data_IF_435379744959
#
_entry.id   IF_435379744959
#
_cell.length_a   1.000
_cell.length_b   1.000
_cell.length_c   1.000
_cell.angle_alpha   90.00
_cell.angle_beta   90.00
_cell.angle_gamma   90.00
#
_symmetry.space_group_name_H-M   'P 1'
#
loop_
_entity.id
_entity.type
_entity.pdbx_description
1 polymer ?
#
# COMPACT_ATOMS: atom_id res chain seq x y z
N UNK A 1 21.51 1.56 4.55
CA UNK A 1 20.98 0.56 5.70
C UNK A 1 19.96 -0.61 5.08
N UNK A 2 18.60 0.55 5.05
CA UNK A 2 17.32 -0.25 5.15
C UNK A 2 16.70 -0.36 3.24
N UNK A 3 17.80 -0.17 2.15
CA UNK A 3 17.78 -0.92 1.15
C UNK A 3 18.63 -1.98 1.04
N UNK A 4 18.90 -2.24 1.82
CA UNK A 4 19.90 -3.63 1.88
C UNK A 4 19.10 -4.93 2.48
N UNK A 5 18.42 -4.99 3.15
CA UNK A 5 16.75 -5.55 3.75
C UNK A 5 15.78 -5.80 3.09
N UNK A 6 15.31 -7.06 2.22
CA UNK A 6 14.20 -7.16 2.05
C UNK A 6 13.54 -8.15 2.71
N UNK A 7 12.46 -7.68 2.73
CA UNK A 7 10.91 -8.75 4.00
C UNK A 7 9.76 -9.22 2.74
N UNK A 8 8.44 -9.55 3.58
CA UNK A 8 7.75 -9.88 3.29
C UNK A 8 7.23 -9.79 5.23
N UNK A 9 6.35 -8.76 4.98
CA UNK A 9 5.42 -8.79 6.22
C UNK A 9 4.15 -7.71 6.60
N UNK A 10 3.50 -8.50 7.17
CA UNK A 10 1.85 -7.80 7.17
C UNK A 10 2.04 -7.07 8.63
N UNK A 11 1.69 -5.45 8.34
CA UNK A 11 1.35 -4.52 8.75
C UNK A 11 -0.41 -4.66 9.54
N UNK A 12 -1.42 -4.26 10.86
CA UNK A 12 -2.28 -4.44 10.84
C UNK A 12 -2.78 -3.23 11.79
N UNK A 13 -3.81 -2.31 11.57
CA UNK A 13 -4.50 -1.16 12.21
C UNK A 13 -3.22 -0.20 12.77
N UNK A 14 -2.20 -0.06 11.90
CA UNK A 14 -1.48 0.83 12.42
C UNK A 14 -1.45 2.39 11.19
N UNK A 15 -1.01 3.02 12.14
CA UNK A 15 -0.60 4.25 11.02
C UNK A 15 0.24 4.19 10.14
N UNK A 16 0.41 5.27 9.57
CA UNK A 16 1.78 5.26 8.26
C UNK A 16 2.99 5.66 9.11
N UNK A 17 3.05 6.65 10.01
CA UNK A 17 3.74 6.67 11.06
C UNK A 17 4.49 5.94 11.76
N UNK A 18 3.45 5.00 12.59
CA UNK A 18 3.73 3.79 13.14
C UNK A 18 4.50 2.56 12.70
N UNK A 19 3.90 2.29 11.25
CA UNK A 19 4.44 1.10 10.05
C UNK A 19 6.18 1.97 10.27
N UNK A 20 6.09 2.90 10.07
CA UNK A 20 7.89 3.46 9.87
C UNK A 20 8.30 3.21 10.89
N UNK A 21 7.82 3.55 12.29
CA UNK A 21 8.72 3.63 13.80
C UNK A 21 9.00 2.07 13.76
N UNK A 22 7.97 1.40 13.05
CA UNK A 22 8.42 -0.44 13.78
C UNK A 22 9.26 -1.10 12.46
N UNK A 23 9.42 -0.25 11.41
CA UNK A 23 10.57 -0.92 10.37
C UNK A 23 11.65 -0.27 10.50
N UNK A 24 12.11 0.95 11.53
CA UNK A 24 13.39 1.52 11.95
C UNK A 24 13.34 1.26 13.34
N UNK A 25 12.87 0.44 14.35
CA UNK A 25 12.97 0.25 15.13
C UNK A 25 14.08 -1.80 15.41
N UNK A 26 13.82 -2.21 14.30
CA UNK A 26 14.71 -3.36 13.65
C UNK A 26 16.26 -2.83 13.50
N UNK A 27 16.64 -1.40 13.51
CA UNK A 27 17.91 -1.14 13.23
C UNK A 27 18.29 -0.65 14.21
N UNK A 28 17.75 -0.28 15.50
CA UNK A 28 18.50 0.30 16.67
C UNK A 28 19.53 1.60 16.22
N UNK A 29 20.72 1.87 16.43
CA UNK A 29 21.62 2.84 16.47
C UNK A 29 21.65 2.79 14.92
N UNK A 30 21.87 1.53 14.15
CA UNK A 30 22.11 1.82 12.76
C UNK A 30 21.58 2.76 11.99
N UNK A 31 20.20 3.11 12.26
CA UNK A 31 19.04 3.95 10.94
C UNK A 31 18.05 4.94 11.75
N UNK A 32 18.81 5.46 12.42
CA UNK A 32 18.26 6.85 13.07
C UNK A 32 16.97 7.87 12.42
N UNK A 33 15.66 7.96 12.86
CA UNK A 33 14.71 9.20 12.38
C UNK A 33 14.14 9.65 13.26
N UNK A 34 13.51 10.85 12.74
CA UNK A 34 12.76 12.16 13.78
C UNK A 34 11.73 12.09 12.86
N UNK A 35 10.74 11.99 13.57
CA UNK A 35 9.48 12.27 13.22
C UNK A 35 8.87 13.52 13.81
N UNK A 36 8.22 14.67 12.41
CA UNK A 36 8.44 15.93 12.84
C UNK A 36 6.81 16.59 12.11
N UNK A 37 6.08 14.95 12.09
CA UNK A 37 4.91 15.22 10.99
C UNK A 37 3.70 15.67 12.26
N UNK A 38 2.55 16.53 11.67
CA UNK A 38 2.11 17.19 12.19
C UNK A 38 0.77 16.48 12.48
N UNK A 39 0.40 15.70 11.40
CA UNK A 39 -0.73 15.63 10.72
C UNK A 39 -1.24 14.54 11.57
N UNK A 40 -2.63 13.70 11.87
CA UNK A 40 -3.39 12.56 12.38
C UNK A 40 -3.43 11.73 11.46
N UNK A 41 -2.60 10.62 11.24
CA UNK A 41 -2.67 9.58 10.23
C UNK A 41 -3.86 8.34 10.98
N UNK A 42 -4.98 8.08 9.83
CA UNK A 42 -5.74 7.00 10.43
C UNK A 42 -4.55 5.87 10.13
N UNK A 43 -5.42 5.01 11.01
CA UNK A 43 -4.81 3.12 11.30
C UNK A 43 -5.20 2.81 9.52
N UNK A 44 -4.43 2.00 9.46
CA UNK A 44 -4.27 1.10 7.46
C UNK A 44 -4.88 -0.16 8.08
N UNK A 45 -5.93 -0.93 7.61
CA UNK A 45 -6.35 -2.18 8.36
C UNK A 45 -5.57 -3.19 7.71
N UNK A 46 -4.52 -3.30 6.51
CA UNK A 46 -3.41 -4.06 6.37
C UNK A 46 -2.36 -3.11 5.41
N UNK A 47 -1.05 -2.85 5.80
CA UNK A 47 -0.50 -2.47 5.09
C UNK A 47 0.95 -3.99 4.62
N UNK A 48 1.46 -4.37 3.06
CA UNK A 48 1.85 -5.32 3.04
C UNK A 48 3.09 -4.99 2.41
N UNK A 49 4.18 -5.17 3.09
CA UNK A 49 5.67 -5.64 2.50
C UNK A 49 5.87 -6.93 1.54
N UNK A 50 6.13 -6.66 0.63
CA UNK A 50 6.00 -7.83 -0.45
C UNK A 50 7.34 -8.00 -1.23
N UNK A 51 8.41 -8.20 -0.83
CA UNK A 51 9.31 -8.78 -1.77
C UNK A 51 10.03 -7.26 -2.09
N UNK A 52 10.31 -6.57 -1.16
CA UNK A 52 10.49 -5.20 -1.52
C UNK A 52 11.99 -4.79 -0.38
N UNK A 53 12.10 -3.59 -0.50
CA UNK A 53 13.80 -2.86 0.31
C UNK A 53 12.61 -2.72 1.49
N UNK A 54 13.44 -2.56 2.62
CA UNK A 54 12.53 -1.43 3.61
C UNK A 54 12.38 -0.29 3.40
N UNK A 55 13.62 0.25 2.43
CA UNK A 55 13.26 1.73 2.36
C UNK A 55 12.29 1.89 1.12
N UNK A 56 12.17 1.00 0.10
CA UNK A 56 11.23 0.98 -0.51
C UNK A 56 9.93 1.03 0.01
N UNK A 57 9.68 0.60 0.97
CA UNK A 57 8.86 0.14 1.78
C UNK A 57 8.12 1.22 2.52
N UNK A 58 9.13 1.89 3.31
CA UNK A 58 8.66 2.95 3.86
C UNK A 58 8.28 4.46 3.19
N UNK A 59 8.89 4.19 1.95
CA UNK A 59 8.86 5.60 1.05
C UNK A 59 7.71 5.45 0.67
N UNK A 60 7.15 4.17 -0.08
CA UNK A 60 5.39 4.54 -0.81
C UNK A 60 4.67 5.20 -0.23
N UNK A 61 4.59 4.42 1.15
CA UNK A 61 3.54 5.34 2.13
C UNK A 61 3.83 6.45 2.80
N UNK A 62 5.02 6.98 2.43
CA UNK A 62 5.20 8.46 2.44
C UNK A 62 4.89 9.31 1.58
N UNK A 63 5.17 8.49 0.28
CA UNK A 63 4.64 9.74 -0.75
C UNK A 63 3.26 9.26 -1.10
N UNK A 64 2.26 8.18 -0.50
CA UNK A 64 1.08 8.20 -0.46
C UNK A 64 0.23 9.06 0.83
N UNK A 65 0.99 9.51 1.43
CA UNK A 65 0.23 10.49 2.50
C UNK A 65 0.85 11.84 2.82
N UNK A 66 2.35 12.17 1.88
CA UNK A 66 2.85 12.97 0.91
C UNK A 66 3.43 13.68 2.37
N UNK A 67 4.27 12.72 2.76
CA UNK A 67 5.08 12.90 4.23
C UNK A 67 6.38 12.98 3.24
N UNK A 68 7.33 14.38 3.18
CA UNK A 68 8.52 14.38 2.50
C UNK A 68 9.55 13.83 4.00
N UNK A 69 10.82 13.36 3.47
CA UNK A 69 12.20 13.13 4.09
C UNK A 69 13.53 13.86 3.66
N UNK A 70 14.32 14.08 4.55
CA UNK A 70 15.63 14.57 4.09
C UNK A 70 16.25 14.06 5.61
N UNK A 71 17.67 13.81 5.14
CA UNK A 71 18.79 13.47 5.89
C UNK A 71 19.03 15.15 6.38
N UNK A 72 19.61 14.82 8.15
CA UNK A 72 20.33 15.88 8.54
C UNK A 72 21.49 14.76 9.12
N UNK A 73 22.87 15.23 8.71
CA UNK A 73 24.21 14.77 9.28
C UNK A 73 25.21 15.69 10.08
N UNK A 74 25.69 14.15 11.14
CA UNK A 74 26.56 15.24 11.41
C UNK A 74 27.88 14.29 12.11
N UNK A 75 28.74 14.55 12.52
CA UNK A 75 30.12 14.36 12.88
C UNK A 75 30.05 12.78 13.64
N UNK A 76 29.70 11.51 12.77
CA UNK A 76 29.66 9.99 13.17
C UNK A 76 28.16 9.54 13.01
N UNK A 77 27.29 10.70 12.58
CA UNK A 77 26.00 10.08 12.17
C UNK A 77 24.96 10.77 11.91
N UNK A 78 24.10 10.33 11.30
CA UNK A 78 22.84 10.30 9.96
C UNK A 78 21.54 10.08 10.78
N UNK A 79 20.18 10.76 10.51
CA UNK A 79 19.17 10.92 10.83
C UNK A 79 18.05 11.23 9.29
N UNK A 80 17.61 10.44 9.71
CA UNK A 80 16.21 10.68 8.33
C UNK A 80 15.42 11.53 9.46
N UNK A 81 14.89 12.65 8.67
CA UNK A 81 13.85 13.81 9.11
C UNK A 81 13.29 13.24 8.35
N UNK A 82 11.53 12.94 9.03
CA UNK A 82 10.08 12.93 8.34
C UNK A 82 9.34 14.23 7.95
N UNK A 83 8.74 15.14 7.86
CA UNK A 83 8.15 15.73 7.97
C UNK A 83 6.54 15.98 6.85
N UNK A 84 5.82 16.62 6.93
CA UNK A 84 4.77 16.95 6.37
C UNK A 84 3.70 18.10 6.05
N UNK A 85 5.08 19.41 6.68
CA UNK A 85 5.10 20.83 6.22
C UNK A 85 6.13 21.40 6.06
N UNK A 86 6.52 22.12 5.23
CA UNK A 86 7.55 22.80 5.01
C UNK A 86 8.48 23.51 6.10
N UNK A 87 7.69 24.07 6.87
CA UNK A 87 8.13 24.63 8.54
C UNK A 87 8.81 23.99 9.55
N UNK A 88 8.74 21.97 9.60
CA UNK A 88 9.07 21.95 10.41
C UNK A 88 10.63 21.38 9.91
N UNK A 89 10.97 21.67 8.91
CA UNK A 89 12.74 21.56 8.83
C UNK A 89 13.53 22.53 9.11
N UNK A 90 14.76 22.43 9.30
CA UNK A 90 15.90 22.81 9.97
C UNK A 90 16.32 24.14 8.77
N UNK A 91 16.27 25.67 9.52
CA UNK A 91 17.13 26.16 8.93
C UNK A 91 18.64 26.51 9.16
N UNK A 92 19.02 26.51 7.69
CA UNK A 92 20.68 26.29 7.84
C UNK A 92 21.47 27.67 8.78
N UNK A 93 22.75 27.00 9.36
CA UNK A 93 23.41 28.49 10.20
C UNK A 93 23.18 29.81 9.43
N UNK A 94 23.07 30.45 10.00
CA UNK A 94 23.39 32.11 9.52
C UNK A 94 21.74 32.79 8.88
N UNK A 95 20.88 31.35 8.61
CA UNK A 95 19.77 31.73 7.98
C UNK A 95 19.52 32.54 6.68
N UNK A 96 20.27 33.34 6.51
CA UNK A 96 19.91 34.68 5.48
C UNK A 96 21.24 34.08 4.34
N UNK A 97 21.40 34.01 2.89
CA UNK A 97 22.08 34.34 1.75
C UNK A 97 22.10 34.99 0.90
N UNK A 98 22.99 36.37 0.81
CA UNK A 98 22.75 37.49 -0.14
C UNK A 98 23.36 37.08 -1.42
N UNK A 99 22.61 37.83 -2.65
CA UNK A 99 22.83 37.88 -3.58
C UNK A 99 23.67 38.50 -4.18
N UNK A 100 24.77 37.85 -4.45
CA UNK A 100 25.94 38.81 -5.16
C UNK A 100 26.31 38.58 -6.79
N UNK A 101 25.98 39.60 -7.22
CA UNK A 101 27.10 39.57 -8.93
C UNK A 101 28.23 39.14 -8.31
N UNK A 102 28.78 38.47 -9.32
CA UNK A 102 29.81 38.28 -9.31
C UNK A 102 30.75 39.58 -10.24
N UNK A 103 31.48 40.41 -9.93
CA UNK A 103 32.86 41.08 -10.67
C UNK A 103 33.86 40.37 -10.48
N UNK A 104 34.47 40.25 -11.62
CA UNK A 104 35.65 39.85 -12.41
C UNK A 104 36.92 39.74 -11.13
N UNK A 105 36.80 39.81 -9.91
CA UNK A 105 38.27 39.74 -8.85
C UNK A 105 38.12 39.34 -7.30
N UNK A 106 36.82 39.27 -7.41
CA UNK A 106 35.66 39.40 -5.70
C UNK A 106 36.37 37.52 -5.08
N UNK A 107 37.20 38.03 -4.28
CA UNK A 107 37.70 37.03 -3.44
C UNK A 107 36.76 37.38 -2.33
N UNK A 108 35.83 36.81 -1.52
CA UNK A 108 34.88 36.97 -0.99
C UNK A 108 34.85 35.66 0.22
N UNK A 109 34.52 36.20 1.68
CA UNK A 109 34.28 35.03 2.48
C UNK A 109 33.27 34.59 2.70
N UNK A 110 32.35 35.58 2.30
CA UNK A 110 30.65 35.45 3.03
C UNK A 110 30.05 34.10 2.22
N UNK A 111 29.43 33.50 2.34
CA UNK A 111 28.47 32.50 1.33
C UNK A 111 27.38 33.64 1.02
N UNK A 112 27.63 32.94 -0.38
CA UNK A 112 26.30 33.91 -1.06
C UNK A 112 25.61 33.16 -2.23
N UNK A 113 24.59 33.67 -2.68
CA UNK A 113 24.41 32.84 -3.97
C UNK A 113 24.16 34.03 -5.06
N UNK A 114 25.13 33.45 -6.01
CA UNK A 114 25.83 34.04 -7.05
C UNK A 114 24.64 33.94 -8.20
N UNK A 115 24.24 33.30 -8.80
CA UNK A 115 23.39 32.88 -10.02
C UNK A 115 22.16 32.30 -8.88
N UNK A 116 20.95 33.05 -10.02
CA UNK A 116 19.22 32.71 -9.52
C UNK A 116 19.01 32.66 -10.36
N UNK A 117 17.48 31.60 -11.20
CA UNK A 117 17.21 31.58 -12.22
C UNK A 117 15.80 31.07 -12.08
N UNK A 118 14.68 31.14 -11.72
CA UNK A 118 13.05 31.06 -11.42
C UNK A 118 12.91 30.13 -12.62
N UNK A 119 12.68 29.12 -12.69
CA UNK A 119 11.92 27.80 -13.89
C UNK A 119 10.10 27.87 -13.49
N UNK A 120 9.19 28.25 -14.48
CA UNK A 120 7.94 27.60 -14.40
C UNK A 120 7.89 26.09 -15.13
N UNK A 121 7.17 24.89 -15.12
CA UNK A 121 6.92 24.12 -15.67
C UNK A 121 5.32 23.69 -15.66
N UNK A 122 4.80 23.25 -16.48
CA UNK A 122 3.60 23.18 -16.92
C UNK A 122 3.12 21.92 -15.94
N UNK A 123 1.99 22.26 -14.95
CA UNK A 123 1.75 21.04 -14.47
C UNK A 123 0.24 21.24 -13.99
N UNK A 124 -0.25 19.59 -14.16
CA UNK A 124 -1.88 19.48 -14.56
C UNK A 124 -2.56 20.38 -12.84
N UNK A 125 -3.87 20.90 -12.95
CA UNK A 125 -3.72 21.68 -11.89
C UNK A 125 -5.13 21.23 -11.15
N UNK A 126 -5.10 19.53 -11.80
CA UNK A 126 -6.94 18.96 -11.39
C UNK A 126 -6.42 17.53 -11.35
N UNK A 127 -6.85 17.19 -10.22
CA UNK A 127 -6.48 15.57 -9.56
C UNK A 127 -7.84 15.12 -9.39
N UNK A 128 -7.66 13.47 -9.89
CA UNK A 128 -9.44 12.85 -9.72
C UNK A 128 -9.00 11.25 -8.91
N UNK A 129 -9.52 10.51 -7.73
CA UNK A 129 -9.42 9.35 -7.56
C UNK A 129 -10.61 9.02 -7.49
N UNK A 130 -10.80 7.40 -7.76
CA UNK A 130 -11.83 6.84 -7.62
C UNK A 130 -11.68 5.18 -6.53
N UNK A 131 -12.80 4.82 -5.86
CA UNK A 131 -12.30 3.75 -5.15
C UNK A 131 -13.89 3.05 -5.12
N UNK A 132 -13.88 1.23 -4.31
CA UNK A 132 -14.89 0.55 -4.27
C UNK A 132 -14.95 0.67 -2.88
N UNK A 133 -15.60 0.84 -1.98
CA UNK A 133 -16.16 0.27 -0.27
C UNK A 133 -17.14 -1.20 -0.70
N UNK A 134 -16.42 -2.35 -0.48
CA UNK A 134 -18.08 -3.22 -0.42
C UNK A 134 -18.58 -2.93 1.18
N UNK A 135 -18.26 -2.38 2.07
CA UNK A 135 -19.03 -2.62 3.14
C UNK A 135 -20.32 -1.22 2.73
N UNK A 136 -19.91 -0.26 1.89
CA UNK A 136 -20.68 0.88 1.45
C UNK A 136 -20.50 0.81 -0.25
N UNK A 137 -21.10 -0.35 -0.63
CA UNK A 137 -21.25 -0.76 -2.20
C UNK A 137 -22.04 0.95 -2.92
N UNK A 138 -22.73 0.83 -2.84
CA UNK A 138 -23.31 2.58 -3.40
C UNK A 138 -22.86 3.72 -2.72
N UNK A 139 -22.05 4.14 -1.94
CA UNK A 139 -21.51 5.22 -2.17
C UNK A 139 -20.71 5.96 -2.88
N UNK A 140 -20.83 6.95 -3.09
CA UNK A 140 -20.13 7.54 -4.17
C UNK A 140 -18.42 7.65 -3.51
N UNK A 141 -17.46 7.18 -4.33
CA UNK A 141 -16.47 7.06 -4.02
C UNK A 141 -15.60 8.16 -4.57
N UNK A 142 -15.73 9.24 -5.30
CA UNK A 142 -14.77 9.89 -6.68
C UNK A 142 -14.37 10.99 -5.54
N UNK A 143 -12.96 10.99 -5.43
CA UNK A 143 -12.92 12.21 -4.52
C UNK A 143 -11.91 12.90 -5.93
N UNK A 144 -12.03 14.56 -5.87
CA UNK A 144 -11.53 15.43 -6.43
C UNK A 144 -10.85 16.45 -6.18
N UNK A 145 -9.87 17.16 -6.43
CA UNK A 145 -9.44 18.47 -5.98
C UNK A 145 -8.90 19.54 -7.07
N UNK A 146 -9.14 20.61 -7.09
CA UNK A 146 -8.96 21.63 -8.40
C UNK A 146 -8.08 22.58 -7.91
N UNK A 147 -6.71 22.37 -8.28
CA UNK A 147 -5.89 24.08 -8.31
C UNK A 147 -6.08 25.37 -8.61
N UNK A 148 -5.33 26.31 -8.40
CA UNK A 148 -5.49 27.87 -8.34
C UNK A 148 -4.84 28.34 -10.06
N UNK A 149 -3.63 27.52 -10.41
CA UNK A 149 -3.35 27.51 -11.75
C UNK A 149 -4.42 28.30 -12.81
N UNK A 150 -3.85 29.29 -13.41
CA UNK A 150 -4.97 29.66 -14.83
C UNK A 150 -4.44 29.45 -16.24
N UNK A 151 -3.20 28.93 -16.08
CA UNK A 151 -2.65 28.58 -17.37
C UNK A 151 -3.48 27.37 -18.10
N UNK A 152 -3.68 27.65 -19.58
CA UNK A 152 -4.42 25.95 -20.32
C UNK A 152 -4.43 24.90 -19.45
N UNK A 153 -3.02 24.40 -19.23
CA UNK A 153 -3.14 23.18 -19.11
C UNK A 153 -3.04 23.33 -17.58
N UNK A 154 -3.34 23.88 -16.56
CA UNK A 154 -3.95 23.83 -15.37
C UNK A 154 -5.34 23.05 -15.29
N UNK A 155 -5.82 23.15 -16.87
CA UNK A 155 -7.22 22.37 -16.53
C UNK A 155 -6.89 20.71 -16.95
N UNK A 156 -6.16 20.41 -17.16
CA UNK A 156 -5.76 18.72 -17.83
C UNK A 156 -5.95 18.10 -16.20
N UNK A 157 -6.92 17.26 -16.15
CA UNK A 157 -6.81 16.32 -15.38
C UNK A 157 -6.00 14.95 -15.01
N UNK A 158 -5.81 14.38 -13.77
CA UNK A 158 -4.50 13.70 -13.33
C UNK A 158 -6.08 12.28 -12.56
N UNK A 159 -6.46 11.70 -13.37
CA UNK A 159 -7.39 10.42 -12.65
C UNK A 159 -6.20 9.21 -12.68
N UNK A 160 -6.74 8.63 -11.53
CA UNK A 160 -6.46 7.10 -11.11
C UNK A 160 -7.61 6.46 -10.65
N UNK A 161 -6.77 4.92 -10.46
CA UNK A 161 -7.90 3.86 -9.96
C UNK A 161 -6.85 2.72 -9.61
N UNK A 162 -6.73 2.18 -8.64
CA UNK A 162 -8.30 2.26 -6.98
C UNK A 162 -7.24 3.24 -6.80
N UNK A 163 -7.92 4.48 -5.87
CA UNK A 163 -7.86 5.22 -4.89
C UNK A 163 -7.09 5.10 -3.85
N UNK A 164 -7.27 3.58 -3.30
CA UNK A 164 -6.54 3.08 -1.99
C UNK A 164 -7.13 3.74 -0.78
N UNK A 165 -8.76 3.98 -0.45
CA UNK A 165 -9.29 4.76 0.72
C UNK A 165 -10.61 4.29 0.58
N UNK A 166 -10.96 3.84 2.32
CA UNK A 166 -12.08 3.42 1.86
C UNK A 166 -13.40 3.82 2.51
N UNK A 167 -13.30 5.66 2.96
CA UNK A 167 -14.38 6.64 3.20
C UNK A 167 -13.33 8.20 2.18
N UNK A 168 -14.57 8.86 1.49
CA UNK A 168 -14.87 9.44 0.97
C UNK A 168 -13.54 11.04 1.23
N UNK A 169 -13.57 11.52 2.56
CA UNK A 169 -12.93 12.19 3.42
C UNK A 169 -11.66 12.18 2.71
N UNK A 170 -10.80 10.76 3.31
CA UNK A 170 -9.79 9.77 3.39
C UNK A 170 -9.52 10.18 1.64
N UNK A 171 -10.46 10.33 0.70
CA UNK A 171 -10.12 10.60 -1.11
C UNK A 171 -9.79 11.80 -1.56
N UNK A 172 -10.52 12.65 -0.67
CA UNK A 172 -10.32 14.07 -0.71
C UNK A 172 -8.83 14.36 -0.24
N UNK A 173 -8.25 14.11 0.74
CA UNK A 173 -6.89 14.56 1.48
C UNK A 173 -6.30 13.80 0.38
N UNK A 174 -6.39 12.64 -0.13
CA UNK A 174 -5.16 11.80 -1.45
C UNK A 174 -5.24 12.80 -2.19
N UNK A 175 -6.47 13.30 -2.89
CA UNK A 175 -6.65 14.24 -4.30
C UNK A 175 -5.71 15.23 -3.83
N UNK A 176 -6.03 15.60 -2.77
CA UNK A 176 -4.96 17.23 -2.33
C UNK A 176 -3.37 17.34 -2.23
N UNK A 177 -3.48 16.18 -1.76
CA UNK A 177 -1.69 15.70 -1.35
C UNK A 177 -1.04 15.33 -3.15
N UNK A 178 -2.01 14.72 -3.64
CA UNK A 178 -1.11 14.48 -5.18
C UNK A 178 -1.65 15.94 -6.13
N UNK A 179 -2.49 16.62 -6.01
CA UNK A 179 -2.38 18.03 -6.54
C UNK A 179 -1.23 18.97 -5.85
N UNK A 180 -1.12 18.79 -4.52
CA UNK A 180 0.12 19.39 -4.12
C UNK A 180 1.49 18.94 -4.94
N UNK A 181 1.56 17.96 -5.07
CA UNK A 181 2.94 17.52 -5.17
C UNK A 181 2.84 17.71 -6.60
N UNK A 182 1.89 17.85 -7.39
CA UNK A 182 2.31 17.99 -9.08
C UNK A 182 2.48 19.85 -9.08
N UNK A 183 1.47 20.48 -8.16
CA UNK A 183 1.81 21.90 -8.27
C UNK A 183 3.30 22.67 -7.55
N UNK A 184 3.81 21.74 -6.99
CA UNK A 184 5.23 21.88 -6.35
C UNK A 184 6.39 21.86 -7.27
N UNK A 185 6.09 20.90 -8.67
CA UNK A 185 7.06 21.30 -9.75
C UNK A 185 6.88 22.39 -10.44
N UNK A 186 5.72 22.75 -10.27
CA UNK A 186 5.69 24.81 -10.96
C UNK A 186 7.14 25.52 -11.01
N UNK A 187 6.73 26.22 -9.65
CA UNK A 187 7.91 27.01 -9.50
C UNK A 187 8.60 26.96 -8.49
N UNK A 188 10.18 26.49 -9.50
CA UNK A 188 11.45 26.21 -8.97
C UNK A 188 12.63 27.17 -9.29
N UNK A 189 13.10 27.01 -8.44
CA UNK A 189 14.44 28.30 -8.63
C UNK A 189 15.71 27.44 -8.29
N UNK A 190 16.67 27.54 -9.65
CA UNK A 190 17.89 27.09 -9.96
C UNK A 190 18.79 28.22 -9.28
N UNK A 191 19.75 28.23 -8.45
CA UNK A 191 20.71 28.78 -7.73
C UNK A 191 22.26 28.22 -7.94
N UNK A 192 23.04 28.97 -8.11
CA UNK A 192 24.57 28.60 -7.82
C UNK A 192 24.93 29.50 -6.98
N UNK A 193 26.11 29.02 -5.15
CA UNK A 193 27.14 29.64 -4.99
C UNK A 193 27.89 28.94 -4.23
N UNK A 194 28.54 30.17 -3.60
CA UNK A 194 29.40 29.50 -2.51
C UNK A 194 29.26 29.21 -1.57
N UNK A 195 28.21 28.68 -1.02
CA UNK A 195 27.58 28.24 0.36
C UNK A 195 27.49 26.87 0.92
N UNK A 196 28.28 25.93 1.05
CA UNK A 196 28.37 25.09 1.59
C UNK A 196 27.58 24.35 3.02
N UNK A 197 27.01 24.91 3.68
CA UNK A 197 26.14 25.04 4.34
C UNK A 197 24.75 24.90 3.93
N UNK A 198 24.51 25.01 2.40
CA UNK A 198 23.42 24.50 2.33
C UNK A 198 23.06 23.21 1.56
N UNK A 199 22.12 22.55 2.28
CA UNK A 199 21.61 20.94 2.15
C UNK A 199 20.38 20.58 1.93
N UNK A 200 19.83 19.71 1.03
CA UNK A 200 18.47 19.46 1.19
C UNK A 200 18.21 18.99 2.20
N UNK A 201 16.49 19.43 2.23
CA UNK A 201 16.16 19.71 3.67
C UNK A 201 15.96 20.55 4.45
N UNK A 202 16.86 22.01 4.32
CA UNK A 202 16.94 22.84 5.09
C UNK A 202 15.87 24.40 4.57
N UNK A 203 16.09 25.12 5.60
CA UNK A 203 15.51 26.40 4.76
C UNK A 203 16.42 27.63 4.70
N UNK A 204 16.75 28.36 3.93
CA UNK A 204 17.38 29.67 3.78
C UNK A 204 16.68 31.14 3.76
N UNK A 205 16.90 32.45 3.81
CA UNK A 205 16.20 33.12 3.20
C UNK A 205 17.44 34.16 1.94
N UNK A 206 16.79 34.05 1.24
CA UNK A 206 17.50 34.76 0.14
C UNK A 206 17.38 36.58 0.42
N UNK A 207 18.41 37.28 0.48
CA UNK A 207 18.15 38.60 0.78
C UNK A 207 19.12 39.61 -0.43
N UNK A 208 18.96 41.10 -1.01
CA UNK A 208 19.68 41.35 -1.75
C UNK A 208 19.83 41.23 -3.03
N UNK A 209 18.54 40.28 -3.77
CA UNK A 209 18.26 40.03 -4.96
C UNK A 209 17.58 41.42 -5.40
N UNK A 210 17.92 42.04 -7.22
CA UNK A 210 17.54 42.78 -7.27
C UNK A 210 15.89 43.10 -7.81
N UNK A 211 15.63 41.97 -7.18
CA UNK A 211 14.03 41.88 -7.87
C UNK A 211 13.40 41.56 -6.63
N UNK A 212 12.57 42.26 -5.99
CA UNK A 212 12.26 41.99 -4.41
C UNK A 212 11.79 40.95 -4.27
N UNK A 213 10.66 40.85 -4.96
CA UNK A 213 9.86 39.80 -5.00
C UNK A 213 10.64 38.09 -4.72
N UNK A 214 11.88 38.31 -4.84
CA UNK A 214 12.82 37.17 -4.96
C UNK A 214 13.41 36.95 -3.15
N UNK A 215 13.13 37.99 -2.61
CA UNK A 215 14.13 38.07 -1.18
C UNK A 215 12.90 37.41 -0.15
N UNK A 216 12.95 36.28 -0.64
CA UNK A 216 11.85 35.44 0.50
C UNK A 216 12.64 34.28 1.05
N UNK A 217 12.04 33.71 2.16
CA UNK A 217 12.76 31.84 2.26
C UNK A 217 12.61 31.05 1.29
N UNK A 218 13.25 30.28 1.22
CA UNK A 218 12.85 28.85 0.32
C UNK A 218 13.18 27.68 1.37
N UNK A 219 12.89 26.19 0.35
CA UNK A 219 12.90 25.29 1.45
C UNK A 219 14.35 24.74 0.01
N UNK A 220 15.48 24.52 0.59
CA UNK A 220 16.51 23.79 -0.44
C UNK A 220 15.72 21.93 -0.99
N UNK A 221 15.39 21.81 -1.63
CA UNK A 221 15.37 20.74 -2.19
C UNK A 221 16.32 19.75 -3.45
N UNK A 222 17.24 19.91 -3.42
CA UNK A 222 18.66 19.26 -3.93
C UNK A 222 19.62 20.16 -3.66
N UNK A 223 21.15 19.92 -3.19
CA UNK A 223 22.24 20.51 -2.94
C UNK A 223 23.35 19.75 -3.90
N UNK A 224 23.76 20.01 -4.86
CA UNK A 224 25.17 19.40 -5.35
C UNK A 224 26.48 20.51 -5.24
N UNK A 225 27.70 19.81 -4.51
CA UNK A 225 28.51 20.16 -3.72
C UNK A 225 29.77 19.54 -4.70
N UNK A 226 30.57 20.65 -5.06
CA UNK A 226 31.73 20.34 -5.90
C UNK A 226 33.34 21.20 -5.45
N UNK A 227 33.66 20.31 -4.93
CA UNK A 227 34.64 20.73 -4.44
C UNK A 227 36.39 20.62 -5.07
N UNK A 228 37.02 21.73 -5.70
CA UNK A 228 37.99 21.54 -6.64
C UNK A 228 39.64 22.07 -5.47
N UNK A 229 40.51 20.92 -5.53
CA UNK A 229 41.63 20.57 -4.74
C UNK A 229 42.80 20.82 -5.33
N UNK A 230 43.41 21.62 -5.47
CA UNK A 230 44.83 21.45 -6.03
C UNK A 230 46.06 21.53 -5.84
N UNK A 231 46.37 21.42 -4.20
CA UNK A 231 47.18 21.38 -3.74
C UNK A 231 48.16 19.62 -3.02
N UNK A 232 47.74 18.88 -4.07
CA UNK A 232 48.24 17.60 -4.30
C UNK A 232 50.04 17.59 -5.01
N UNK A 233 50.28 18.48 -5.49
CA UNK A 233 51.33 18.42 -6.37
C UNK A 233 52.55 19.41 -5.90
N UNK A 234 53.62 19.05 -5.12
CA UNK A 234 54.54 19.60 -5.25
C UNK A 234 54.91 20.35 -6.68
N UNK A 235 55.76 21.20 -6.36
CA UNK A 235 56.18 22.51 -7.61
C UNK A 235 54.93 22.14 -9.24
N UNK A 236 53.99 22.30 -8.76
CA UNK A 236 53.11 23.38 -10.30
C UNK A 236 52.52 24.90 -9.45
N UNK A 237 52.35 25.74 -10.65
CA UNK A 237 52.02 26.99 -10.79
C UNK A 237 50.63 27.02 -9.99
N UNK A 238 50.75 27.29 -8.26
CA UNK A 238 49.83 26.92 -7.77
C UNK A 238 48.68 27.57 -8.24
N UNK A 239 47.34 26.38 -8.43
CA UNK A 239 45.94 26.88 -8.49
C UNK A 239 45.36 26.58 -7.05
N UNK A 240 44.42 27.82 -7.00
CA UNK A 240 43.58 27.82 -5.56
C UNK A 240 42.27 26.87 -5.85
N UNK A 241 42.57 26.04 -3.97
CA UNK A 241 41.12 25.75 -3.63
C UNK A 241 39.78 26.09 -4.43
N UNK A 242 39.42 25.68 -5.18
CA UNK A 242 37.52 26.31 -5.38
C UNK A 242 36.03 25.35 -5.09
N UNK A 243 35.33 26.38 -4.55
CA UNK A 243 33.78 25.43 -4.52
C UNK A 243 33.10 26.19 -4.84
N UNK A 244 31.93 25.25 -5.25
CA UNK A 244 30.74 25.87 -6.01
C UNK A 244 29.59 24.92 -6.41
N UNK A 245 28.60 25.48 -5.07
CA UNK A 245 27.69 24.66 -4.79
C UNK A 245 26.44 24.92 -5.85
N UNK A 246 25.44 23.75 -6.60
CA UNK A 246 24.11 23.81 -7.17
C UNK A 246 23.06 23.81 -6.74
N UNK A 247 22.27 24.59 -6.63
CA UNK A 247 21.22 24.44 -5.73
C UNK A 247 19.79 24.42 -6.12
N UNK A 248 18.51 23.23 -6.25
CA UNK A 248 17.24 23.94 -6.49
C UNK A 248 16.36 23.86 -5.23
N UNK A 249 15.95 24.99 -5.58
CA UNK A 249 15.26 25.69 -4.48
C UNK A 249 13.34 25.83 -4.74
N UNK A 250 12.26 26.15 -4.08
CA UNK A 250 11.20 26.35 -3.67
C UNK A 250 10.92 27.42 -2.85
N UNK A 251 10.09 28.33 -2.90
CA UNK A 251 9.28 29.16 -1.76
C UNK A 251 8.97 28.27 -0.98
N UNK A 252 9.33 28.51 0.21
CA UNK A 252 8.59 27.59 1.55
C UNK A 252 7.60 27.79 1.76
N UNK A 253 6.63 29.09 1.58
CA UNK A 253 5.19 28.82 1.30
C UNK A 253 4.20 28.12 0.69
N UNK A 254 5.27 27.71 -0.37
CA UNK A 254 4.60 26.07 -1.48
C UNK A 254 4.69 24.79 -0.76
N UNK A 255 3.78 24.41 -0.12
CA UNK A 255 3.41 22.76 0.12
C UNK A 255 4.59 22.22 -0.40
N UNK A 256 5.63 21.34 -0.02
CA UNK A 256 6.19 20.01 -0.56
C UNK A 256 5.48 19.28 -0.10
N UNK A 257 4.90 18.41 -1.37
CA UNK A 257 4.46 17.07 -1.07
C UNK A 257 5.22 16.20 -2.27
N UNK A 258 5.55 15.12 -1.81
CA UNK A 258 6.49 13.93 -2.34
C UNK A 258 5.53 13.61 -3.88
N UNK A 259 6.35 13.39 -5.04
CA UNK A 259 5.28 12.78 -6.32
C UNK A 259 5.64 11.13 -5.79
N UNK A 260 4.77 10.60 -6.13
CA UNK A 260 4.41 9.16 -6.25
C UNK A 260 5.51 8.32 -6.92
N UNK A 261 6.50 8.52 -6.89
CA UNK A 261 7.47 7.81 -7.85
C UNK A 261 7.81 6.25 -7.93
N UNK A 262 7.74 5.89 -6.37
CA UNK A 262 7.86 4.38 -5.55
C UNK A 262 7.24 3.60 -6.28
N UNK A 263 7.50 2.51 -6.79
CA UNK A 263 6.57 1.40 -7.40
C UNK A 263 5.97 0.32 -5.91
N UNK A 264 4.67 0.70 -5.81
CA UNK A 264 4.08 -0.27 -5.21
C UNK A 264 4.13 -2.07 -6.06
N UNK A 265 4.75 -3.29 -4.78
CA UNK A 265 4.95 -4.39 -5.69
C UNK A 265 3.59 -4.84 -6.21
N UNK A 266 3.69 -5.94 -7.11
CA UNK A 266 2.74 -6.47 -7.71
C UNK A 266 2.94 -7.91 -7.22
N UNK A 267 1.72 -8.73 -7.17
CA UNK A 267 1.53 -9.83 -7.19
C UNK A 267 1.25 -10.88 -8.19
N UNK A 268 1.79 -11.02 -8.75
CA UNK A 268 1.88 -11.61 -10.77
C UNK A 268 0.62 -12.81 -10.87
N UNK A 269 0.23 -13.31 -9.75
CA UNK A 269 -0.59 -14.82 -10.22
C UNK A 269 -0.96 -14.90 -8.34
N UNK A 270 -2.51 -16.11 -8.44
CA UNK A 270 -2.36 -16.68 -7.14
C UNK A 270 -1.47 -17.17 -6.10
N UNK A 271 -1.77 -16.98 -5.24
CA UNK A 271 -1.05 -18.02 -4.36
C UNK A 271 -1.84 -18.74 -3.23
N UNK A 272 -1.45 -19.97 -2.97
CA UNK A 272 -2.37 -20.46 -1.90
C UNK A 272 -1.85 -20.19 -0.25
N UNK A 273 -2.86 -20.17 0.79
CA UNK A 273 -2.56 -19.81 2.07
C UNK A 273 -3.46 -20.42 2.75
N UNK A 274 -2.77 -20.78 4.35
CA UNK A 274 -3.73 -21.67 5.07
C UNK A 274 -5.10 -20.63 5.68
N UNK A 275 -6.16 -21.33 5.88
CA UNK A 275 -7.44 -20.42 6.68
C UNK A 275 -6.90 -20.83 7.97
N UNK A 276 -6.96 -19.82 8.44
CA UNK A 276 -6.50 -19.41 10.40
C UNK A 276 -7.57 -19.22 11.17
N UNK A 277 -7.99 -18.69 12.61
CA UNK A 277 -8.88 -18.21 13.52
C UNK A 277 -8.17 -18.93 14.61
N UNK A 278 -9.64 -18.47 15.21
CA UNK A 278 -9.85 -18.21 17.04
C UNK A 278 -9.38 -20.11 17.19
N UNK A 279 -8.18 -20.51 18.32
CA UNK A 279 -7.88 -21.15 19.05
C UNK A 279 -9.10 -22.22 19.36
N UNK A 280 -9.59 -23.13 19.13
CA UNK A 280 -10.57 -24.44 19.66
C UNK A 280 -11.81 -23.81 18.21
N UNK A 281 -11.48 -23.11 17.40
CA UNK A 281 -12.63 -23.03 16.55
C UNK A 281 -12.54 -23.84 15.26
N UNK A 282 -13.53 -24.31 14.32
CA UNK A 282 -13.10 -24.99 12.95
C UNK A 282 -13.72 -23.91 12.03
N UNK A 283 -14.23 -22.89 12.21
CA UNK A 283 -15.05 -21.58 11.38
C UNK A 283 -15.01 -20.26 12.15
N UNK A 284 -13.95 -20.13 11.85
CA UNK A 284 -13.90 -18.45 12.02
C UNK A 284 -14.20 -17.78 10.89
N UNK A 285 -15.53 -16.59 10.69
CA UNK A 285 -15.85 -15.68 9.73
C UNK A 285 -16.19 -14.49 10.48
N UNK A 286 -16.37 -13.13 9.78
CA UNK A 286 -17.25 -11.82 10.03
C UNK A 286 -18.24 -11.88 9.54
N UNK A 287 -19.07 -10.74 9.53
CA UNK A 287 -20.40 -10.69 8.93
C UNK A 287 -20.66 -10.22 7.52
N UNK A 288 -19.69 -10.06 6.81
CA UNK A 288 -19.50 -10.46 5.22
C UNK A 288 -18.66 -12.12 4.94
N UNK A 289 -18.58 -12.53 5.91
CA UNK A 289 -18.34 -13.89 5.66
C UNK A 289 -17.10 -13.83 5.06
N UNK A 290 -15.81 -12.93 5.38
CA UNK A 290 -14.17 -12.81 5.51
C UNK A 290 -13.95 -13.98 6.36
N UNK A 291 -12.96 -14.65 6.16
CA UNK A 291 -12.19 -15.66 6.80
C UNK A 291 -10.67 -14.89 6.95
N UNK A 292 -9.98 -15.45 7.90
CA UNK A 292 -8.42 -14.84 8.34
C UNK A 292 -7.78 -16.28 7.60
N UNK A 293 -6.25 -15.57 7.02
CA UNK A 293 -5.45 -17.04 6.21
C UNK A 293 -4.46 -16.36 6.22
N UNK A 294 -3.31 -17.20 6.49
CA UNK A 294 -1.78 -17.00 6.54
C UNK A 294 -1.45 -17.79 5.30
N UNK A 295 -0.25 -16.66 4.62
CA UNK A 295 0.82 -17.42 3.80
C UNK A 295 1.52 -17.79 3.87
N UNK A 296 2.19 -18.86 2.60
CA UNK A 296 3.18 -19.44 3.59
C UNK A 296 4.64 -18.93 3.51
N UNK A 297 4.60 -17.40 2.84
CA UNK A 297 5.87 -16.31 3.17
C UNK A 297 5.73 -15.69 4.46
N UNK A 298 4.79 -15.37 5.34
CA UNK A 298 4.72 -15.40 6.88
C UNK A 298 5.45 -15.97 7.81
N UNK A 299 6.90 -15.79 8.18
CA UNK A 299 7.31 -15.76 8.77
C UNK A 299 7.49 -16.20 10.11
N UNK A 300 6.57 -15.07 10.71
CA UNK A 300 6.13 -14.88 12.33
C UNK A 300 5.14 -15.55 12.47
N UNK A 301 4.31 -16.11 11.38
CA UNK A 301 3.17 -17.42 11.57
C UNK A 301 2.09 -16.77 12.69
N UNK A 302 2.11 -15.49 12.59
CA UNK A 302 1.17 -14.69 13.51
C UNK A 302 0.26 -13.76 12.63
N UNK A 303 0.63 -13.92 11.56
CA UNK A 303 0.72 -12.11 10.79
C UNK A 303 -1.00 -12.86 9.89
N UNK A 304 -2.24 -12.62 9.87
CA UNK A 304 -2.88 -13.25 8.65
C UNK A 304 -3.56 -11.97 7.98
N UNK A 305 -4.64 -12.08 6.95
CA UNK A 305 -5.56 -11.25 6.69
C UNK A 305 -6.72 -11.82 6.43
N UNK A 306 -7.90 -10.58 6.48
CA UNK A 306 -9.22 -10.97 6.68
C UNK A 306 -9.72 -11.36 5.18
N UNK A 307 -10.39 -11.87 4.26
CA UNK A 307 -9.71 -12.11 2.95
C UNK A 307 -11.80 -12.52 2.81
N UNK A 308 -11.76 -11.26 1.68
CA UNK A 308 -13.40 -12.00 1.17
C UNK A 308 -13.31 -13.30 0.21
N UNK A 309 -14.35 -14.39 0.64
CA UNK A 309 -14.46 -15.32 -0.34
C UNK A 309 -15.51 -15.08 -1.45
N UNK A 310 -14.79 -15.57 -2.49
CA UNK A 310 -15.64 -15.80 -3.80
C UNK A 310 -16.77 -16.72 -3.72
N UNK A 311 -18.05 -16.67 -3.81
CA UNK A 311 -19.08 -17.46 -4.29
C UNK A 311 -19.30 -17.86 -5.93
N UNK A 312 -19.90 -19.46 -6.10
CA UNK A 312 -20.24 -19.23 -7.20
C UNK A 312 -21.58 -18.77 -7.64
N UNK A 313 -22.07 -18.14 -6.85
CA UNK A 313 -23.32 -17.28 -7.06
C UNK A 313 -23.81 -16.32 -6.02
N UNK A 314 -23.62 -15.16 -5.88
CA UNK A 314 -24.36 -14.48 -4.86
C UNK A 314 -24.67 -13.17 -4.86
N UNK A 315 -25.63 -13.11 -4.71
CA UNK A 315 -26.67 -11.82 -4.91
C UNK A 315 -27.92 -11.23 -3.68
N UNK A 316 -28.34 -10.40 -3.41
CA UNK A 316 -29.23 -10.17 -1.78
C UNK A 316 -30.21 -11.45 -1.33
N UNK A 317 -29.69 -11.77 -0.51
CA UNK A 317 -30.57 -12.93 0.24
C UNK A 317 -30.49 -14.17 -0.72
N UNK A 318 -29.96 -14.67 -1.84
CA UNK A 318 -29.64 -15.47 -2.65
C UNK A 318 -28.31 -16.39 -3.29
N UNK A 319 -27.71 -17.09 -3.33
CA UNK A 319 -26.88 -18.16 -3.64
C UNK A 319 -26.31 -19.00 -3.33
N UNK A 320 -24.68 -19.32 -3.20
CA UNK A 320 -24.32 -20.29 -3.00
C UNK A 320 -23.45 -19.71 -1.43
N UNK A 321 -23.52 -19.93 -0.47
CA UNK A 321 -22.92 -20.05 0.49
C UNK A 321 -21.87 -20.93 1.10
N UNK A 322 -20.39 -20.95 1.53
CA UNK A 322 -19.63 -21.88 1.77
C UNK A 322 -18.31 -21.02 2.38
N UNK A 323 -18.02 -21.12 3.35
CA UNK A 323 -17.01 -20.59 4.49
C UNK A 323 -16.17 -21.65 4.69
N UNK A 324 -14.95 -21.52 4.16
CA UNK A 324 -13.57 -22.33 4.60
C UNK A 324 -13.37 -22.59 5.56
N UNK A 325 -13.19 -23.65 5.80
CA UNK A 325 -12.53 -23.84 7.70
C UNK A 325 -10.96 -23.96 7.70
N UNK A 326 -11.10 -23.45 9.27
CA UNK A 326 -9.37 -23.35 9.51
C UNK A 326 -8.76 -24.61 9.36
N UNK A 327 -7.65 -24.21 8.68
CA UNK A 327 -6.96 -25.57 8.61
C UNK A 327 -6.96 -26.15 6.66
N UNK A 328 -7.53 -25.92 6.07
CA UNK A 328 -7.86 -25.67 4.53
C UNK A 328 -6.81 -24.58 4.16
N UNK A 329 -6.45 -25.28 2.66
CA UNK A 329 -5.91 -24.64 2.17
C UNK A 329 -6.78 -23.84 0.89
N UNK A 330 -6.66 -22.76 0.88
CA UNK A 330 -7.50 -22.05 -0.17
C UNK A 330 -6.50 -21.00 -1.08
N UNK A 331 -6.94 -20.73 -2.45
CA UNK A 331 -6.44 -20.32 -3.54
C UNK A 331 -6.86 -18.46 -3.21
N UNK A 332 -5.64 -17.77 -2.80
CA UNK A 332 -6.07 -16.23 -3.03
C UNK A 332 -5.28 -15.61 -4.57
N UNK A 333 -6.35 -15.20 -4.92
CA UNK A 333 -5.91 -13.73 -5.63
C UNK A 333 -5.85 -12.30 -5.61
N UNK A 334 -5.11 -11.24 -5.97
CA UNK A 334 -5.33 -10.02 -5.22
C UNK A 334 -5.74 -9.19 -6.51
N UNK A 335 -6.27 -8.30 -5.74
CA UNK A 335 -7.20 -7.44 -7.28
C UNK A 335 -5.77 -6.44 -7.26
N UNK A 336 -6.16 -6.47 -8.95
CA UNK A 336 -4.71 -5.50 -9.58
C UNK A 336 -3.95 -5.20 -9.15
N UNK A 337 -3.76 -7.10 -8.56
CA UNK A 337 -2.19 -7.35 -7.91
C UNK A 337 -1.84 -6.67 -6.46
N UNK A 338 -2.56 -6.13 -5.71
CA UNK A 338 -2.63 -5.35 -4.84
C UNK A 338 -1.95 -6.26 -3.29
N UNK A 339 -1.37 -6.46 -3.54
CA UNK A 339 -1.01 -7.30 -1.83
C UNK A 339 -1.49 -6.76 -0.53
N UNK A 340 -2.30 -5.45 -0.82
CA UNK A 340 -3.50 -4.90 0.59
C UNK A 340 -4.66 -5.90 0.11
N UNK A 341 -4.88 -5.81 -0.79
CA UNK A 341 -6.49 -6.65 -1.81
C UNK A 341 -6.46 -8.09 -2.02
N UNK A 342 -6.31 -8.99 -1.37
CA UNK A 342 -6.55 -10.45 -1.14
C UNK A 342 -7.73 -10.61 -1.23
N UNK A 343 -8.02 -11.84 -2.16
CA UNK A 343 -9.51 -12.13 -2.85
C UNK A 343 -9.44 -13.91 -2.75
N UNK A 344 -9.79 -14.51 -1.48
CA UNK A 344 -9.90 -15.97 -2.16
C UNK A 344 -11.09 -16.89 -3.09
N UNK A 345 -10.66 -17.56 -3.56
CA UNK A 345 -11.35 -17.86 -5.16
C UNK A 345 -11.54 -19.03 -4.94
N UNK A 346 -11.06 -20.00 -4.34
CA UNK A 346 -11.21 -21.25 -4.27
C UNK A 346 -10.28 -22.17 -3.10
N UNK A 347 -10.34 -23.07 -3.13
CA UNK A 347 -9.96 -24.42 -2.09
C UNK A 347 -9.02 -25.64 -2.56
N UNK A 348 -8.19 -26.07 -2.53
CA UNK A 348 -7.10 -26.84 -3.07
C UNK A 348 -6.96 -28.11 -2.05
N UNK A 349 -7.14 -29.48 -2.24
CA UNK A 349 -6.34 -30.52 -1.51
C UNK A 349 -5.03 -30.30 -1.52
N UNK A 350 -4.34 -31.12 -0.62
CA UNK A 350 -2.92 -31.24 -0.21
C UNK A 350 -2.89 -32.50 0.31
N UNK A 351 -1.76 -33.01 0.75
CA UNK A 351 -0.98 -34.39 1.30
C UNK A 351 -1.89 -34.73 2.35
N UNK A 352 -1.95 -33.72 3.43
CA UNK A 352 -2.43 -33.75 4.50
C UNK A 352 -4.42 -33.56 4.98
N UNK A 353 -4.98 -33.10 3.79
CA UNK A 353 -6.30 -32.68 3.99
C UNK A 353 -6.88 -33.50 2.02
N UNK A 354 -6.79 -34.78 1.98
CA UNK A 354 -6.91 -35.30 0.82
C UNK A 354 -8.54 -35.40 0.31
N UNK A 355 -9.01 -36.09 -0.72
CA UNK A 355 -10.24 -36.22 -1.08
C UNK A 355 -10.95 -37.33 -0.56
N UNK A 356 -12.04 -37.61 -0.05
CA UNK A 356 -12.97 -38.42 0.62
C UNK A 356 -12.63 -39.67 -0.25
N UNK A 357 -12.75 -39.85 -1.33
CA UNK A 357 -12.57 -41.00 -1.99
C UNK A 357 -11.65 -40.78 -3.02
N UNK A 358 -10.49 -42.03 -2.43
CA UNK A 358 -9.10 -42.59 -3.03
C UNK A 358 -8.98 -42.12 -4.56
N UNK A 359 -8.23 -41.26 -5.12
CA UNK A 359 -8.25 -40.99 -6.57
C UNK A 359 -6.67 -42.06 -6.51
N UNK A 360 -6.55 -42.37 -7.60
CA UNK A 360 -7.37 -42.23 -9.18
C UNK A 360 -8.41 -43.22 -9.21
N UNK A 361 -8.52 -44.44 -7.89
CA UNK A 361 -9.69 -45.45 -8.23
C UNK A 361 -11.33 -44.97 -8.76
N UNK A 362 -11.21 -43.68 -7.70
CA UNK A 362 -12.57 -43.24 -7.61
C UNK A 362 -12.95 -41.83 -8.50
N UNK A 363 -12.49 -42.00 -9.40
CA UNK A 363 -12.30 -40.82 -10.38
C UNK A 363 -14.14 -40.64 -11.30
N UNK A 364 -14.92 -41.10 -10.97
CA UNK A 364 -15.96 -41.05 -11.76
C UNK A 364 -16.68 -40.57 -11.12
N UNK A 365 -16.52 -40.49 -9.60
CA UNK A 365 -17.51 -40.01 -8.33
C UNK A 365 -17.11 -38.56 -8.42
N UNK A 366 -18.30 -37.38 -7.79
CA UNK A 366 -18.69 -36.40 -8.02
C UNK A 366 -19.19 -36.07 -6.80
N UNK A 367 -18.68 -35.15 -5.56
CA UNK A 367 -19.16 -34.88 -4.33
C UNK A 367 -19.21 -33.68 -3.54
N UNK A 368 -20.09 -33.38 -2.80
CA UNK A 368 -20.68 -32.23 -2.58
C UNK A 368 -20.83 -33.05 -0.92
N UNK A 369 -19.95 -32.85 0.08
CA UNK A 369 -19.99 -32.89 1.44
C UNK A 369 -18.73 -32.19 2.59
N UNK A 370 -19.88 -31.92 3.36
CA UNK A 370 -19.37 -30.93 4.38
C UNK A 370 -19.39 -31.76 5.85
N UNK A 371 -18.64 -31.75 6.85
CA UNK A 371 -18.46 -32.33 7.92
C UNK A 371 -19.30 -31.59 9.33
N UNK A 372 -19.94 -32.43 10.06
CA UNK A 372 -20.75 -31.71 11.49
C UNK A 372 -20.04 -30.54 12.07
N UNK A 373 -20.10 -29.71 12.36
CA UNK A 373 -19.39 -28.65 13.10
C UNK A 373 -18.89 -29.55 14.64
N UNK A 374 -17.61 -29.12 15.37
CA UNK A 374 -17.49 -30.03 16.30
C UNK A 374 -17.81 -31.59 16.63
N UNK A 375 -18.23 -32.40 15.52
CA UNK A 375 -18.54 -33.61 15.24
C UNK A 375 -18.03 -34.23 14.43
N UNK A 376 -17.95 -35.99 14.21
CA UNK A 376 -17.83 -36.80 13.36
C UNK A 376 -18.76 -37.20 12.01
N UNK A 377 -19.81 -36.40 12.51
CA UNK A 377 -20.87 -36.66 11.21
C UNK A 377 -20.55 -35.96 10.22
N UNK A 378 -21.54 -36.01 8.71
CA UNK A 378 -21.53 -35.42 7.68
C UNK A 378 -22.91 -35.23 7.27
N UNK A 379 -22.76 -34.15 6.31
CA UNK A 379 -23.53 -34.19 5.13
C UNK A 379 -23.03 -34.69 3.60
N UNK A 380 -23.91 -35.22 2.92
CA UNK A 380 -23.55 -35.63 1.56
C UNK A 380 -24.42 -35.67 0.42
N UNK A 381 -23.68 -35.01 -1.33
CA UNK A 381 -24.84 -35.32 -2.36
C UNK A 381 -23.24 -35.59 -3.58
N UNK A 382 -24.16 -37.03 -3.60
CA UNK A 382 -22.80 -37.76 -4.80
C UNK A 382 -23.39 -38.26 -5.93
N UNK A 383 -22.27 -38.18 -7.16
CA UNK A 383 -22.63 -38.81 -8.14
C UNK A 383 -21.52 -39.70 -8.61
N UNK A 384 -22.15 -40.83 -8.76
CA UNK A 384 -21.32 -41.54 -9.68
C UNK A 384 -21.88 -42.37 -10.96
N UNK A 385 -20.74 -42.08 -11.87
CA UNK A 385 -20.69 -42.28 -12.89
C UNK A 385 -20.45 -43.05 -14.06
N UNK A 386 -19.97 -44.24 -13.18
CA UNK A 386 -19.38 -45.56 -13.53
C UNK A 386 -20.53 -46.28 -14.35
N UNK A 387 -20.36 -46.64 -15.57
CA UNK A 387 -20.83 -47.44 -16.28
C UNK A 387 -21.52 -48.97 -15.51
N UNK A 388 -22.58 -49.01 -15.68
CA UNK A 388 -22.88 -50.22 -14.86
C UNK A 388 -23.09 -50.43 -13.14
N UNK A 389 -22.51 -48.85 -12.65
CA UNK A 389 -22.72 -48.19 -11.16
C UNK A 389 -22.97 -47.37 -11.01
N UNK A 390 -24.14 -46.75 -12.35
CA UNK A 390 -24.78 -44.94 -11.55
C UNK A 390 -25.25 -45.45 -10.66
N UNK A 391 -25.29 -44.00 -9.63
CA UNK A 391 -25.79 -43.66 -8.73
C UNK A 391 -25.93 -42.21 -7.84
N UNK A 392 -26.82 -41.53 -7.71
CA UNK A 392 -27.29 -40.64 -7.12
C UNK A 392 -27.35 -41.05 -5.58
N UNK A 393 -26.46 -40.07 -4.59
CA UNK A 393 -26.33 -40.70 -3.10
C UNK A 393 -26.90 -39.28 -2.51
N UNK A 394 -27.81 -39.49 -1.52
CA UNK A 394 -27.56 -38.31 -0.30
C UNK A 394 -27.79 -38.70 0.67
N UNK A 395 -27.08 -38.15 1.56
CA UNK A 395 -27.10 -38.20 2.94
C UNK A 395 -27.07 -37.42 3.96
N UNK A 396 -28.26 -36.85 4.86
CA UNK A 396 -28.16 -36.25 6.09
C UNK A 396 -27.31 -36.88 6.99
N UNK A 397 -26.96 -35.99 7.81
CA UNK A 397 -26.37 -36.54 9.43
C UNK A 397 -27.74 -36.95 10.26
N UNK A 398 -28.95 -35.67 9.77
CA UNK A 398 -30.00 -35.66 10.99
C UNK A 398 -30.93 -35.80 10.75
N UNK A 399 -31.54 -34.94 10.14
CA UNK A 399 -32.63 -33.88 9.53
C UNK A 399 -32.67 -33.88 7.98
N UNK A 400 -33.51 -34.51 7.25
CA UNK A 400 -33.89 -34.17 5.70
C UNK A 400 -35.34 -33.67 5.42
N UNK A 401 -34.98 -32.66 5.29
CA UNK A 401 -36.85 -31.80 4.55
C UNK A 401 -37.14 -31.06 3.29
N UNK A 402 -37.36 -32.17 2.81
CA UNK A 402 -37.66 -31.55 1.18
C UNK A 402 -39.71 -30.58 1.49
N UNK A 403 -39.67 -29.50 1.03
CA UNK A 403 -40.33 -28.76 0.88
C UNK A 403 -41.01 -28.05 -0.46
N UNK A 404 -42.02 -28.56 -1.03
CA UNK A 404 -42.65 -28.34 -2.48
C UNK A 404 -43.78 -27.79 -2.43
N UNK A 405 -43.97 -26.40 -3.32
CA UNK A 405 -45.26 -25.71 -2.59
C UNK A 405 -45.93 -26.09 -3.67
N UNK A 406 -46.39 -26.54 -5.08
CA UNK A 406 -47.11 -27.21 -5.95
C UNK A 406 -47.10 -28.99 -5.92
N UNK A 407 -46.70 -29.28 -6.73
CA UNK A 407 -46.68 -30.61 -7.00
C UNK A 407 -45.10 -31.56 -6.86
N UNK A 408 -44.81 -32.62 -6.66
CA UNK A 408 -44.26 -33.47 -6.72
C UNK A 408 -44.47 -35.02 -7.47
N UNK A 409 -43.64 -35.16 -8.52
CA UNK A 409 -43.81 -36.49 -9.07
C UNK A 409 -42.41 -37.23 -8.75
N UNK A 410 -42.76 -38.77 -8.98
CA UNK A 410 -41.39 -39.63 -8.63
C UNK A 410 -41.96 -40.65 -9.47
N UNK A 411 -41.06 -41.16 -10.46
CA UNK A 411 -41.08 -42.33 -11.29
C UNK A 411 -39.98 -43.16 -11.10
N UNK A 412 -40.22 -44.45 -10.74
CA UNK A 412 -39.55 -45.13 -10.58
C UNK A 412 -39.78 -46.42 -11.71
N UNK A 413 -38.71 -46.87 -12.61
CA UNK A 413 -39.25 -48.37 -13.75
C UNK A 413 -39.36 -49.20 -13.18
N UNK A 414 -37.97 -49.66 -12.05
CA UNK A 414 -38.31 -50.97 -11.92
C UNK A 414 -38.61 -51.21 -9.92
N UNK A 415 -38.03 -50.67 -9.32
CA UNK A 415 -37.82 -51.37 -7.69
C UNK A 415 -38.51 -49.65 -6.52
N UNK A 416 -39.12 -49.47 -5.91
CA UNK A 416 -39.26 -48.25 -5.19
C UNK A 416 -39.06 -49.06 -3.69
N UNK A 417 -38.05 -49.22 -2.79
CA UNK A 417 -38.71 -49.77 -1.21
C UNK A 417 -38.36 -48.83 -0.30
N UNK A 418 -38.88 -48.76 0.40
CA UNK A 418 -39.37 -47.39 1.57
C UNK A 418 -39.01 -48.54 2.94
N UNK A 419 -38.05 -47.99 4.09
CA UNK A 419 -37.83 -48.59 5.19
C UNK A 419 -37.59 -47.38 6.18
N UNK A 420 -38.27 -47.52 6.90
CA UNK A 420 -38.50 -46.73 8.14
C UNK A 420 -38.52 -47.03 8.93
N UNK A 421 -37.03 -46.66 10.03
CA UNK A 421 -37.10 -47.52 11.23
C UNK A 421 -37.48 -46.64 12.68
N UNK A 422 -38.27 -46.11 12.55
CA UNK A 422 -39.70 -45.61 13.70
C UNK A 422 -41.05 -45.28 13.17
N UNK A 423 -41.82 -44.30 13.15
CA UNK A 423 -43.19 -44.14 12.98
C UNK A 423 -42.85 -43.21 11.46
N UNK A 424 -43.73 -43.85 10.79
CA UNK A 424 -44.46 -42.82 9.28
C UNK A 424 -45.89 -42.28 9.62
N UNK A 425 -45.94 -41.35 9.39
CA UNK A 425 -47.20 -40.19 9.25
C UNK A 425 -47.35 -39.88 7.81
N UNK A 426 -48.39 -40.15 7.46
CA UNK A 426 -48.68 -39.10 5.96
C UNK A 426 -49.80 -38.73 5.83
N UNK A 427 -50.44 -37.27 5.89
CA UNK A 427 -51.14 -36.65 5.99
C UNK A 427 -51.73 -36.05 4.91
#
# INVERSE_FOLDING_TARGET
VLSQRTDNYIFHDMSVTDIIADVFSDYGALAEFDDRTSAAYPPIEYCVQYRESDMAFVTRPMEDFGISYSFVHADGSHKLVMSDQNMQVDTVEGATRKFITLSGQDRRTEECIHHFVPERRFASGKTAWKDYNFKKPTAEMHAQKEGTASYEQAGKELYDWPGRYMELGQGQTFAQIKLEAHEAQDKRCMAAGNSPSLFAGSLMTLTDHPVGARNIEYLVLRSQHTFTSQNYRSGGSGGTDSYEGQYELIDSAIPLRPLKVTPKPVVQGPQTAFVVGKQGEEIDCDEYGRILVRFHWDRENDQSMRCRVAQNWAYKQWGGMIIPRIGMEVMVEFLDGDPDRPLVTGSVYNADAMPKYALPANKTRSTWRSNSHKSKGFNEFTFEDKTGGENVFTHAQKDHTTRVLNTRTARVDKHDVYSVGGNRSVE
#
